data_IF_063991460790
#
_entry.id   IF_063991460790
#
_cell.length_a   1.000
_cell.length_b   1.000
_cell.length_c   1.000
_cell.angle_alpha   90.00
_cell.angle_beta   90.00
_cell.angle_gamma   90.00
#
_symmetry.space_group_name_H-M   'P 1'
#
loop_
_entity.id
_entity.type
_entity.pdbx_description
1 polymer ?
#
# COMPACT_ATOMS: atom_id res chain seq x y z
N UNK A 1 7.80 -73.21 7.76
CA UNK A 1 8.26 -71.61 7.58
C UNK A 1 7.39 -71.00 7.33
N UNK A 2 6.87 -69.94 8.35
CA UNK A 2 6.29 -69.11 8.01
C UNK A 2 6.97 -67.36 8.02
N UNK A 3 6.36 -66.78 7.19
CA UNK A 3 7.11 -65.36 6.79
C UNK A 3 6.15 -64.65 7.71
N UNK A 4 6.21 -63.66 8.40
CA UNK A 4 5.98 -62.84 8.77
C UNK A 4 6.21 -61.24 8.10
N UNK A 5 5.37 -61.04 7.56
CA UNK A 5 5.35 -59.62 6.81
C UNK A 5 5.00 -58.45 8.09
N UNK A 6 6.05 -57.94 8.08
CA UNK A 6 5.83 -56.62 9.12
C UNK A 6 5.51 -55.21 8.19
N UNK A 7 4.25 -54.85 8.17
CA UNK A 7 3.82 -53.77 7.32
C UNK A 7 3.98 -52.80 8.62
N UNK A 8 4.99 -51.93 8.01
CA UNK A 8 5.44 -50.45 8.08
C UNK A 8 4.28 -49.26 8.13
N UNK A 9 3.24 -49.05 8.61
CA UNK A 9 2.87 -47.68 9.20
C UNK A 9 3.40 -46.49 9.11
N UNK A 10 3.52 -45.80 8.11
CA UNK A 10 4.20 -44.56 7.82
C UNK A 10 3.24 -43.71 8.43
N UNK A 11 3.13 -43.58 10.22
CA UNK A 11 2.43 -42.24 10.37
C UNK A 11 3.47 -40.92 10.01
N UNK A 12 2.60 -40.39 8.98
CA UNK A 12 3.10 -39.34 8.72
C UNK A 12 2.35 -38.34 9.59
N UNK A 13 2.78 -37.55 10.61
CA UNK A 13 2.35 -36.58 11.44
C UNK A 13 2.00 -35.81 10.90
N UNK A 14 0.80 -35.18 10.98
CA UNK A 14 0.37 -33.65 11.19
C UNK A 14 0.78 -32.87 11.66
N UNK A 15 1.66 -32.64 11.72
CA UNK A 15 2.40 -30.76 12.39
C UNK A 15 1.15 -30.17 12.20
N UNK A 16 0.69 -29.89 13.38
CA UNK A 16 -0.88 -29.00 13.44
C UNK A 16 0.33 -27.24 13.23
N UNK A 17 -0.60 -27.18 11.30
CA UNK A 17 -0.19 -25.88 11.28
C UNK A 17 -0.69 -24.79 12.23
N UNK A 18 0.33 -24.07 13.06
CA UNK A 18 0.13 -23.20 13.82
C UNK A 18 -1.12 -22.18 12.91
N UNK A 19 -2.12 -21.75 13.85
CA UNK A 19 -3.18 -20.81 13.04
C UNK A 19 -2.94 -19.80 13.07
N UNK A 20 -3.34 -18.48 12.27
CA UNK A 20 -3.24 -17.27 12.69
C UNK A 20 -4.12 -16.48 14.12
N UNK A 21 -3.38 -15.51 14.57
CA UNK A 21 -4.14 -15.35 15.97
C UNK A 21 -4.74 -14.14 15.58
N UNK A 22 -6.06 -14.94 15.70
CA UNK A 22 -7.50 -13.89 16.10
C UNK A 22 -7.31 -13.14 17.11
N UNK A 23 -7.86 -11.92 17.09
CA UNK A 23 -7.97 -10.89 18.49
C UNK A 23 -8.96 -11.19 18.50
N UNK A 24 -9.65 -11.58 19.98
CA UNK A 24 -10.42 -11.75 20.51
C UNK A 24 -11.42 -10.27 20.36
N UNK A 25 -12.57 -10.37 20.36
CA UNK A 25 -13.74 -9.07 20.16
C UNK A 25 -14.33 -8.63 21.14
N UNK A 26 -14.45 -9.13 22.45
CA UNK A 26 -14.38 -9.09 23.62
C UNK A 26 -12.89 -8.49 24.66
N UNK A 27 -11.69 -8.46 23.93
CA UNK A 27 -10.57 -7.60 24.40
C UNK A 27 -10.22 -6.74 23.67
N UNK A 28 -10.59 -6.50 22.61
CA UNK A 28 -10.94 -5.25 21.34
C UNK A 28 -12.04 -4.11 21.41
N UNK A 29 -11.76 -3.29 22.07
CA UNK A 29 -13.19 -2.26 22.63
C UNK A 29 -12.67 -0.60 21.39
N UNK A 30 -12.52 -1.65 20.21
CA UNK A 30 -12.37 -0.78 18.93
C UNK A 30 -14.05 0.20 18.76
N UNK A 31 -14.12 1.64 18.61
CA UNK A 31 -14.94 2.01 18.71
C UNK A 31 -16.51 2.00 17.55
N UNK A 32 -15.85 1.19 16.35
CA UNK A 32 -16.47 1.71 15.11
C UNK A 32 -16.80 0.52 14.58
N UNK A 33 -18.38 0.06 14.21
CA UNK A 33 -18.73 -1.29 14.16
C UNK A 33 -18.99 -1.47 12.41
N UNK A 34 -19.16 -0.20 12.02
CA UNK A 34 -19.25 -0.24 10.78
C UNK A 34 -17.88 0.26 9.65
N UNK A 35 -17.80 -0.76 9.35
CA UNK A 35 -16.06 -0.72 8.66
C UNK A 35 -15.88 0.21 7.32
N UNK A 36 -16.97 0.86 7.14
CA UNK A 36 -16.62 2.26 6.06
C UNK A 36 -16.65 3.44 6.82
N UNK A 37 -17.41 3.30 8.08
CA UNK A 37 -16.92 5.08 9.04
C UNK A 37 -15.69 4.48 9.43
N UNK A 38 -15.03 3.52 10.01
CA UNK A 38 -14.01 3.17 10.59
C UNK A 38 -12.86 3.46 9.64
N UNK A 39 -12.71 3.06 8.57
CA UNK A 39 -11.84 3.80 7.02
C UNK A 39 -11.75 5.08 7.06
N UNK A 40 -12.78 5.84 7.68
CA UNK A 40 -12.60 6.81 7.22
C UNK A 40 -11.37 7.65 8.20
N UNK A 41 -11.45 7.09 9.17
CA UNK A 41 -10.47 7.42 10.16
C UNK A 41 -9.33 7.93 9.47
N UNK A 42 -8.34 7.57 8.81
CA UNK A 42 -7.24 6.86 8.10
C UNK A 42 -7.22 8.31 7.07
N UNK A 43 -7.77 9.04 6.88
CA UNK A 43 -8.00 10.90 6.89
C UNK A 43 -7.76 11.86 6.97
N UNK A 44 -7.81 11.58 8.66
CA UNK A 44 -7.79 12.34 9.90
C UNK A 44 -6.03 11.83 10.66
N UNK A 45 -5.47 10.85 9.97
CA UNK A 45 -4.53 10.32 10.82
C UNK A 45 -3.07 11.57 10.44
N UNK A 46 -2.46 11.97 11.48
CA UNK A 46 -1.64 12.93 11.45
C UNK A 46 -0.13 12.22 12.33
N UNK A 47 1.01 13.40 12.02
CA UNK A 47 1.78 12.94 12.86
C UNK A 47 1.75 13.45 14.64
N UNK A 48 2.24 12.89 15.83
CA UNK A 48 2.33 13.69 17.00
C UNK A 48 1.98 15.20 16.87
N UNK A 49 3.40 15.36 16.51
CA UNK A 49 3.91 16.60 16.41
C UNK A 49 3.99 17.32 14.69
N UNK A 50 3.17 18.04 14.14
CA UNK A 50 3.91 17.94 12.61
C UNK A 50 5.01 19.05 13.03
N UNK A 51 5.52 19.92 13.53
CA UNK A 51 6.01 20.73 13.91
C UNK A 51 7.99 20.45 13.56
N UNK A 52 7.75 18.69 14.59
CA UNK A 52 9.08 17.86 15.04
C UNK A 52 9.48 17.25 13.80
N UNK A 53 8.83 16.39 13.83
CA UNK A 53 8.95 15.27 12.52
C UNK A 53 9.54 15.40 11.44
N UNK A 54 8.51 16.61 10.71
CA UNK A 54 8.75 16.96 9.67
C UNK A 54 9.78 17.91 9.12
N UNK A 55 9.75 18.63 9.97
CA UNK A 55 10.87 19.79 10.11
C UNK A 55 12.18 19.12 10.13
N UNK A 56 12.24 17.94 10.60
CA UNK A 56 13.66 16.96 10.39
C UNK A 56 13.43 16.59 9.50
N UNK A 57 12.53 15.54 9.01
CA UNK A 57 12.09 14.75 7.92
C UNK A 57 12.97 15.76 6.44
N UNK A 58 14.13 14.54 5.91
CA UNK A 58 15.15 15.15 4.90
C UNK A 58 14.09 14.94 3.78
N UNK A 59 14.27 15.57 2.66
CA UNK A 59 13.64 15.59 1.36
C UNK A 59 14.95 14.98 0.46
N UNK A 60 14.47 13.79 0.20
CA UNK A 60 15.41 13.14 -0.88
C UNK A 60 14.61 13.32 -2.25
N UNK A 61 15.30 13.62 -3.70
CA UNK A 61 14.70 13.49 -4.73
C UNK A 61 16.03 13.05 -5.73
N UNK A 62 15.34 11.67 -6.35
CA UNK A 62 15.85 10.93 -7.13
C UNK A 62 15.56 10.91 -8.91
N UNK A 63 16.60 11.48 -9.51
CA UNK A 63 16.52 11.12 -10.65
C UNK A 63 17.20 9.76 -11.57
N UNK A 64 15.67 8.99 -11.14
CA UNK A 64 15.72 7.71 -11.88
C UNK A 64 15.87 7.43 -13.48
N UNK A 65 15.07 7.98 -14.26
CA UNK A 65 15.17 8.57 -15.80
C UNK A 65 15.16 9.75 -16.19
N UNK A 66 16.45 9.63 -17.21
CA UNK A 66 16.25 10.88 -17.56
C UNK A 66 15.23 11.38 -18.88
N UNK A 67 15.73 12.64 -18.61
CA UNK A 67 14.74 13.47 -19.72
C UNK A 67 13.18 13.84 -18.88
N UNK A 68 12.98 13.08 -17.95
CA UNK A 68 11.95 12.76 -17.26
C UNK A 68 11.28 14.72 -16.92
N UNK A 69 11.98 15.36 -16.46
CA UNK A 69 11.83 16.54 -16.58
C UNK A 69 11.65 17.65 -17.40
N UNK A 70 11.84 16.99 -18.62
CA UNK A 70 11.44 17.60 -19.81
C UNK A 70 9.78 17.31 -19.99
N UNK A 71 9.55 16.65 -19.71
CA UNK A 71 7.63 16.53 -20.17
C UNK A 71 6.98 17.40 -20.15
N UNK A 72 6.46 17.66 -21.19
CA UNK A 72 4.89 19.29 -20.83
C UNK A 72 3.93 18.49 -19.70
N UNK A 73 3.76 19.86 -19.72
CA UNK A 73 3.02 20.18 -18.58
C UNK A 73 3.93 19.80 -17.18
N UNK A 74 4.64 19.09 -16.92
CA UNK A 74 5.09 18.19 -15.86
C UNK A 74 6.87 18.74 -15.55
N UNK A 75 7.38 19.67 -16.78
CA UNK A 75 8.51 20.34 -16.63
C UNK A 75 9.12 20.66 -14.81
N UNK A 76 10.62 20.18 -15.18
CA UNK A 76 11.13 20.21 -13.49
C UNK A 76 10.36 18.84 -12.39
N UNK A 77 9.62 18.22 -12.20
CA UNK A 77 9.03 16.91 -11.66
C UNK A 77 9.62 16.07 -12.12
N UNK A 78 9.89 15.20 -12.55
CA UNK A 78 10.70 13.97 -13.15
C UNK A 78 11.71 13.88 -12.19
N UNK A 79 11.74 14.15 -11.02
CA UNK A 79 12.36 13.82 -9.86
C UNK A 79 11.66 12.57 -8.90
N UNK A 80 11.83 11.61 -8.67
CA UNK A 80 11.47 10.71 -7.71
C UNK A 80 11.16 11.32 -6.15
N UNK A 81 9.95 11.88 -5.76
CA UNK A 81 10.22 12.63 -4.44
C UNK A 81 9.80 11.66 -3.04
N UNK A 82 10.94 11.55 -1.96
CA UNK A 82 11.24 10.43 -1.11
C UNK A 82 10.93 11.64 0.29
N UNK A 83 10.92 10.54 1.14
CA UNK A 83 11.09 11.24 2.78
C UNK A 83 11.89 9.97 3.31
N UNK A 84 13.12 10.77 4.15
CA UNK A 84 13.65 10.03 5.04
C UNK A 84 14.10 10.57 6.07
N UNK A 85 13.95 10.11 7.41
CA UNK A 85 13.81 10.42 9.03
C UNK A 85 14.74 9.91 9.55
N UNK A 86 15.43 10.35 9.96
CA UNK A 86 17.15 10.30 10.85
C UNK A 86 16.98 9.80 11.54
N UNK A 87 18.28 8.55 12.51
CA UNK A 87 18.15 8.81 14.00
C UNK A 87 19.61 8.85 14.35
N UNK A 88 20.13 9.56 15.78
CA UNK A 88 21.66 9.85 15.98
C UNK A 88 22.10 8.05 16.21
N UNK A 89 23.03 7.82 15.24
CA UNK A 89 23.80 6.85 15.45
C UNK A 89 23.45 5.62 14.80
N UNK A 90 23.89 4.39 15.13
CA UNK A 90 23.47 3.30 14.62
C UNK A 90 21.60 2.82 14.87
N UNK A 91 20.68 2.73 14.18
CA UNK A 91 20.04 2.05 14.07
C UNK A 91 19.30 1.22 12.83
N UNK A 92 17.89 0.64 13.37
CA UNK A 92 17.28 -0.29 12.40
C UNK A 92 16.69 1.08 11.34
N UNK A 93 16.53 1.00 9.86
CA UNK A 93 15.74 1.35 9.30
C UNK A 93 14.54 0.67 8.57
N UNK A 94 13.39 1.68 8.69
CA UNK A 94 11.95 0.66 8.08
C UNK A 94 12.03 1.72 6.85
N UNK A 95 12.05 1.09 5.51
CA UNK A 95 11.27 1.26 4.37
C UNK A 95 9.74 1.25 3.95
N UNK A 96 9.01 2.36 4.25
CA UNK A 96 7.84 2.28 4.42
C UNK A 96 6.97 3.01 3.04
N UNK A 97 5.72 1.87 2.67
CA UNK A 97 5.62 2.26 1.85
C UNK A 97 3.52 2.38 2.10
N UNK A 98 3.27 3.45 1.56
CA UNK A 98 1.65 4.11 1.83
C UNK A 98 0.93 2.87 0.70
N UNK A 99 -0.67 3.00 0.92
CA UNK A 99 -1.61 2.59 0.58
C UNK A 99 -1.45 3.19 -1.26
N UNK A 100 -2.71 3.25 -2.00
CA UNK A 100 -2.84 3.19 -3.30
C UNK A 100 -3.00 4.87 -3.44
N UNK A 101 -2.05 4.82 -4.83
CA UNK A 101 -1.88 6.48 -4.91
C UNK A 101 -1.25 7.64 -3.85
N UNK A 102 -0.64 6.79 -2.48
CA UNK A 102 -0.55 7.65 -1.57
C UNK A 102 0.82 8.40 -1.80
N UNK A 103 1.24 9.35 -1.37
CA UNK A 103 2.84 10.57 -1.77
C UNK A 103 3.67 9.48 -0.44
N UNK A 104 4.59 9.75 -0.07
CA UNK A 104 5.60 9.83 0.55
C UNK A 104 5.63 10.78 1.91
N UNK A 105 4.17 11.57 1.96
CA UNK A 105 3.78 12.25 2.78
C UNK A 105 2.09 12.54 2.70
N UNK A 106 2.12 11.22 2.71
CA UNK A 106 0.53 11.06 2.82
C UNK A 106 -0.01 10.78 4.44
N UNK A 107 -0.82 10.85 4.61
CA UNK A 107 -1.39 11.36 6.34
C UNK A 107 -0.71 9.80 6.97
N UNK A 108 -1.11 8.52 6.18
CA UNK A 108 -1.16 7.09 6.96
C UNK A 108 0.19 7.13 7.10
N UNK A 109 1.29 7.24 6.08
CA UNK A 109 2.48 7.14 5.98
C UNK A 109 3.00 8.00 6.91
N UNK A 110 2.61 8.99 7.26
CA UNK A 110 3.27 10.08 8.20
C UNK A 110 3.15 9.79 9.70
N UNK A 111 2.23 9.21 9.90
CA UNK A 111 1.62 8.90 11.26
C UNK A 111 2.32 7.30 11.59
N UNK A 112 2.63 6.43 10.54
CA UNK A 112 3.38 5.01 10.68
C UNK A 112 4.91 5.41 11.13
N UNK A 113 5.19 6.35 9.87
CA UNK A 113 6.43 6.72 10.31
C UNK A 113 6.95 7.39 11.21
N UNK A 114 6.17 8.27 12.03
CA UNK A 114 6.47 9.06 12.99
C UNK A 114 6.11 7.69 14.12
N UNK A 115 5.55 7.06 14.29
CA UNK A 115 5.79 5.56 14.80
C UNK A 115 6.66 5.08 15.66
N UNK A 116 7.50 4.57 14.23
CA UNK A 116 8.54 3.83 14.27
C UNK A 116 9.55 4.89 14.28
N UNK A 117 9.47 5.91 13.94
CA UNK A 117 10.91 6.98 14.41
C UNK A 117 11.11 7.84 16.10
N UNK A 118 9.53 7.57 16.63
CA UNK A 118 9.35 7.53 18.11
C UNK A 118 10.16 6.53 18.81
N UNK A 119 10.51 5.39 18.09
CA UNK A 119 10.50 4.18 18.47
C UNK A 119 11.95 3.86 18.53
N UNK A 120 12.58 4.87 17.91
CA UNK A 120 14.50 4.78 17.88
C UNK A 120 14.92 4.11 16.38
N UNK A 121 13.85 4.25 15.33
CA UNK A 121 14.30 3.78 13.94
C UNK A 121 14.48 4.51 12.93
N UNK A 122 15.17 4.74 12.17
CA UNK A 122 15.39 5.46 10.54
C UNK A 122 14.05 4.95 9.79
N UNK A 123 13.39 6.04 9.20
CA UNK A 123 12.27 6.00 8.28
C UNK A 123 12.81 6.25 6.61
N UNK A 124 12.69 4.96 5.30
CA UNK A 124 12.40 5.72 4.37
C UNK A 124 10.87 5.93 3.99
N UNK A 125 10.67 6.65 4.06
CA UNK A 125 9.15 6.74 2.96
C UNK A 125 8.94 7.12 1.45
N UNK A 126 8.37 6.33 0.78
CA UNK A 126 8.58 6.33 -0.65
C UNK A 126 7.17 6.19 -0.96
N UNK A 127 6.94 6.92 -2.32
CA UNK A 127 5.54 6.72 -2.87
C UNK A 127 4.43 5.83 -3.59
N UNK A 128 3.60 5.39 -3.39
CA UNK A 128 3.30 4.02 -4.47
C UNK A 128 3.19 4.40 -5.70
N UNK A 129 3.28 3.50 -6.19
CA UNK A 129 2.99 3.00 -7.85
C UNK A 129 2.43 4.05 -8.56
N UNK A 130 1.33 4.03 -7.93
CA UNK A 130 -0.10 4.63 -8.56
C UNK A 130 0.08 6.22 -8.20
N UNK A 131 1.09 6.71 -7.77
CA UNK A 131 1.54 8.40 -7.37
C UNK A 131 1.97 9.01 -8.60
N UNK A 132 1.63 9.77 -9.61
CA UNK A 132 1.62 10.20 -10.16
C UNK A 132 3.13 10.81 -10.29
N UNK A 133 3.51 11.14 -9.08
CA UNK A 133 5.43 11.62 -9.19
C UNK A 133 6.27 10.15 -9.58
N UNK A 134 5.42 8.69 -8.93
CA UNK A 134 6.31 7.39 -9.28
C UNK A 134 6.05 7.26 -10.72
N UNK A 135 4.92 7.38 -11.12
CA UNK A 135 4.39 6.91 -12.34
C UNK A 135 5.40 8.24 -13.67
N UNK A 136 5.76 9.22 -12.83
CA UNK A 136 6.50 10.47 -13.70
C UNK A 136 7.98 9.77 -13.67
N UNK A 137 8.58 9.28 -12.64
CA UNK A 137 9.62 9.55 -12.66
C UNK A 137 10.56 8.21 -11.90
N UNK A 138 9.70 7.01 -11.78
CA UNK A 138 10.21 6.08 -11.07
C UNK A 138 9.96 4.55 -12.12
N UNK A 139 8.81 4.94 -12.89
CA UNK A 139 8.08 3.79 -14.14
C UNK A 139 8.37 4.50 -15.28
N UNK A 140 9.26 3.08 -15.89
CA UNK A 140 9.77 3.32 -17.38
C UNK A 140 8.16 3.47 -18.63
N UNK A 141 7.76 2.43 -18.11
CA UNK A 141 6.58 2.89 -18.59
C UNK A 141 5.21 4.26 -18.67
N UNK A 142 5.54 4.63 -17.47
CA UNK A 142 4.58 5.42 -17.19
C UNK A 142 2.94 5.17 -16.57
N UNK A 143 2.86 3.69 -16.48
CA UNK A 143 1.57 2.83 -17.07
C UNK A 143 1.55 2.12 -15.65
N UNK A 144 1.16 2.18 -13.98
CA UNK A 144 1.75 1.31 -13.26
C UNK A 144 0.51 -0.01 -13.39
N UNK A 145 0.29 -0.70 -12.45
CA UNK A 145 -0.77 -1.88 -12.30
C UNK A 145 -0.45 -3.33 -12.69
N UNK A 146 0.70 -3.17 -13.06
CA UNK A 146 1.73 -5.21 -13.08
C UNK A 146 2.54 -4.99 -11.68
N UNK A 147 1.81 -5.65 -10.87
CA UNK A 147 2.53 -5.79 -9.46
C UNK A 147 3.90 -6.08 -9.45
N UNK A 148 4.41 -7.40 -10.12
CA UNK A 148 6.05 -7.70 -10.15
C UNK A 148 6.54 -6.28 -11.19
N UNK A 149 6.23 -6.08 -12.31
CA UNK A 149 6.93 -4.93 -12.84
C UNK A 149 7.35 -3.32 -11.58
N UNK A 150 6.03 -3.12 -11.24
CA UNK A 150 5.61 -2.14 -10.23
C UNK A 150 6.65 -1.83 -9.04
N UNK A 151 7.19 -3.21 -8.85
CA UNK A 151 7.69 -3.69 -7.22
C UNK A 151 8.77 -3.95 -7.85
N UNK A 152 9.75 -4.31 -9.28
CA UNK A 152 11.15 -4.34 -9.69
C UNK A 152 11.41 -2.69 -9.91
N UNK A 153 10.37 -1.60 -10.56
CA UNK A 153 11.02 -0.45 -10.44
C UNK A 153 11.01 0.20 -9.16
N UNK A 154 10.15 -0.13 -8.31
CA UNK A 154 10.03 0.55 -6.68
C UNK A 154 11.33 0.25 -6.44
N UNK A 155 12.28 -1.57 -6.52
CA UNK A 155 13.09 -1.78 -5.62
C UNK A 155 14.64 -0.97 -6.26
N UNK A 156 14.48 -0.73 -7.55
CA UNK A 156 15.62 0.49 -7.83
C UNK A 156 15.61 1.64 -7.05
N UNK A 157 14.13 2.23 -7.02
CA UNK A 157 14.19 2.96 -6.05
C UNK A 157 14.51 3.11 -4.71
N UNK A 158 13.94 2.56 -3.90
CA UNK A 158 15.01 2.20 -2.83
C UNK A 158 15.99 2.01 -3.09
N UNK A 159 16.83 1.32 -3.59
CA UNK A 159 18.52 1.16 -3.74
C UNK A 159 19.04 2.72 -3.92
N UNK A 160 18.39 3.32 -4.75
CA UNK A 160 19.24 4.63 -5.60
C UNK A 160 18.64 5.43 -3.98
N UNK A 161 17.60 5.15 -3.33
CA UNK A 161 17.30 5.92 -1.88
C UNK A 161 18.31 5.49 -1.08
N UNK A 162 18.29 4.08 -0.71
CA UNK A 162 19.81 4.03 0.62
C UNK A 162 20.82 4.36 0.16
N UNK A 163 21.51 4.14 -0.88
CA UNK A 163 22.90 4.73 -1.69
C UNK A 163 22.78 5.97 -1.14
N UNK A 164 21.74 7.04 -1.92
CA UNK A 164 21.79 8.86 -1.02
C UNK A 164 21.80 8.52 0.10
N UNK A 165 21.57 8.08 0.87
CA UNK A 165 21.27 8.42 2.64
C UNK A 165 21.92 7.76 2.84
N UNK A 166 23.28 6.85 3.19
CA UNK A 166 24.73 6.52 3.08
C UNK A 166 25.57 7.27 2.38
N UNK A 167 25.34 8.27 1.45
CA UNK A 167 26.51 8.89 0.99
C UNK A 167 26.50 10.51 1.42
N UNK A 168 24.82 10.89 1.47
CA UNK A 168 24.49 11.90 2.27
C UNK A 168 24.39 12.63 3.71
N UNK A 169 23.90 11.33 4.39
CA UNK A 169 23.33 11.72 5.09
C UNK A 169 24.42 10.74 6.33
N UNK A 170 25.90 10.45 6.01
CA UNK A 170 26.64 9.29 6.67
C UNK A 170 25.63 7.82 7.81
N UNK A 171 24.34 7.76 7.34
CA UNK A 171 23.27 7.00 8.17
C UNK A 171 24.13 5.67 8.16
N UNK A 172 24.27 5.22 9.63
CA UNK A 172 24.36 3.74 10.00
C UNK A 172 23.29 2.94 10.21
N UNK A 173 23.16 2.11 8.95
CA UNK A 173 22.02 1.28 9.56
C UNK A 173 22.22 0.11 9.49
N UNK A 174 21.69 -0.61 10.83
CA UNK A 174 21.81 -1.94 11.61
C UNK A 174 21.39 -2.82 11.31
N UNK A 175 19.62 -2.69 10.57
CA UNK A 175 18.89 -3.78 10.04
C UNK A 175 18.17 -2.86 8.61
N UNK A 176 17.60 -3.53 8.16
CA UNK A 176 16.44 -2.62 7.09
C UNK A 176 15.15 -3.46 7.34
N UNK A 177 13.88 -3.32 7.44
CA UNK A 177 12.65 -4.05 7.58
C UNK A 177 11.92 -3.11 6.39
N UNK A 178 10.59 -3.86 6.02
CA UNK A 178 9.70 -3.06 5.14
C UNK A 178 8.72 -3.24 5.98
N UNK A 179 7.77 -1.96 5.64
CA UNK A 179 6.40 -2.40 6.23
C UNK A 179 5.78 -1.39 4.42
N UNK A 180 4.52 -2.22 4.38
CA UNK A 180 3.29 -1.87 3.12
C UNK A 180 2.41 -1.88 3.94
N UNK A 181 1.19 -0.79 3.46
CA UNK A 181 -0.16 -0.48 3.81
C UNK A 181 -0.79 -0.76 2.52
N UNK A 182 -2.00 -1.37 2.82
CA UNK A 182 -3.12 -1.57 1.20
C UNK A 182 -2.22 -1.89 0.47
N UNK A 183 -2.18 -1.20 -0.62
CA UNK A 183 -1.85 -1.63 -1.85
C UNK A 183 -0.02 -1.59 -1.79
N UNK A 184 0.45 -1.12 -0.88
CA UNK A 184 2.01 -0.51 -0.72
C UNK A 184 2.37 -2.47 0.43
N UNK A 185 1.03 -2.83 1.06
CA UNK A 185 1.91 -4.47 1.46
C UNK A 185 1.24 -5.16 0.32
N UNK A 186 1.00 -5.35 -0.90
CA UNK A 186 0.65 -6.44 -1.78
C UNK A 186 2.24 -5.65 -2.22
N UNK A 187 2.15 -4.91 -2.61
CA UNK A 187 3.75 -4.20 -3.43
C UNK A 187 4.88 -4.35 -2.59
N UNK A 188 4.97 -4.57 -1.24
CA UNK A 188 6.05 -4.92 -0.38
C UNK A 188 6.36 -6.70 -0.17
N UNK A 189 4.86 -7.27 -0.55
CA UNK A 189 5.47 -9.01 -0.40
C UNK A 189 6.07 -8.98 -1.79
N UNK A 190 5.85 -8.79 -2.59
CA UNK A 190 6.61 -8.74 -4.09
C UNK A 190 8.22 -8.39 -4.31
N UNK A 191 8.48 -7.18 -3.52
CA UNK A 191 9.65 -6.21 -2.98
C UNK A 191 10.41 -7.81 -2.15
N UNK A 192 9.64 -8.11 -0.83
CA UNK A 192 10.43 -9.19 -0.47
C UNK A 192 10.89 -10.29 -0.75
N UNK A 193 10.40 -11.16 -2.03
CA UNK A 193 10.25 -11.96 -2.81
C UNK A 193 11.44 -11.36 -3.76
N UNK A 194 11.43 -10.58 -4.41
CA UNK A 194 12.27 -10.06 -5.77
C UNK A 194 13.72 -9.70 -4.35
N UNK A 195 13.40 -9.14 -3.23
CA UNK A 195 14.81 -9.28 -2.39
C UNK A 195 15.65 -10.38 -1.84
N UNK A 196 14.70 -11.58 -2.02
CA UNK A 196 15.06 -12.82 -0.95
C UNK A 196 15.85 -13.39 -2.37
N UNK A 197 15.41 -13.03 -4.00
CA UNK A 197 16.22 -13.48 -5.37
C UNK A 197 17.26 -12.67 -5.25
N UNK A 198 16.97 -11.60 -5.18
CA UNK A 198 18.44 -10.33 -5.55
C UNK A 198 19.63 -10.12 -4.73
N UNK A 199 18.80 -10.01 -3.48
CA UNK A 199 19.71 -10.09 -1.84
C UNK A 199 20.32 -8.35 -2.53
N UNK A 200 20.27 -7.46 -2.48
CA UNK A 200 20.60 -6.31 -3.24
C UNK A 200 20.51 -5.18 -1.96
N UNK A 201 19.38 -5.14 -1.35
CA UNK A 201 18.57 -4.80 -0.32
C UNK A 201 18.70 -5.40 1.40
N UNK A 202 18.31 -6.66 1.58
CA UNK A 202 18.80 -6.94 2.79
C UNK A 202 17.19 -6.59 3.48
N UNK A 203 16.11 -7.06 3.02
CA UNK A 203 15.32 -6.69 4.38
C UNK A 203 15.18 -8.11 5.45
N UNK A 204 15.14 -7.66 6.03
CA UNK A 204 14.89 -8.45 7.63
C UNK A 204 13.39 -8.83 7.42
N UNK A 205 12.40 -7.98 8.40
CA UNK A 205 11.15 -8.28 8.75
C UNK A 205 10.21 -7.59 7.52
N UNK A 206 9.12 -8.31 7.36
CA UNK A 206 8.33 -7.22 6.22
C UNK A 206 7.00 -7.68 7.08
N UNK A 207 6.56 -6.55 7.17
CA UNK A 207 5.17 -6.13 7.45
C UNK A 207 3.88 -6.35 6.86
N UNK A 208 2.84 -6.78 6.40
CA UNK A 208 2.21 -6.52 5.42
C UNK A 208 0.42 -5.92 5.83
N UNK A 209 0.45 -4.80 6.01
CA UNK A 209 -1.31 -4.16 6.46
C UNK A 209 -2.03 -4.31 5.61
N UNK A 210 -3.27 -4.82 6.16
CA UNK A 210 -4.36 -4.85 5.38
C UNK A 210 -4.00 -4.91 3.52
N UNK A 211 -3.04 -5.90 3.11
CA UNK A 211 -3.36 -5.89 2.16
C UNK A 211 -4.09 -6.54 1.01
N UNK A 212 -4.25 -5.96 -0.38
CA UNK A 212 -5.25 -6.89 -1.41
C UNK A 212 -5.17 -7.77 -1.21
N UNK A 213 -5.99 -9.26 -1.13
CA UNK A 213 -5.42 -10.36 -2.03
C UNK A 213 -5.94 -11.05 -2.59
N UNK A 214 -6.97 -10.38 -3.09
CA UNK A 214 -7.30 -10.95 -4.62
C UNK A 214 -7.52 -9.49 -5.38
N UNK A 215 -6.95 -9.38 -5.98
CA UNK A 215 -7.02 -7.91 -7.13
C UNK A 215 -8.59 -7.85 -8.05
N UNK A 216 -8.84 -8.54 -8.19
CA UNK A 216 -10.41 -8.83 -8.70
C UNK A 216 -11.34 -8.41 -8.08
N UNK A 217 -11.09 -9.23 -7.12
CA UNK A 217 -12.12 -8.92 -6.03
C UNK A 217 -12.06 -7.51 -5.57
N UNK A 218 -11.03 -6.83 -5.24
CA UNK A 218 -10.60 -5.39 -4.34
C UNK A 218 -11.19 -4.46 -5.51
N UNK A 219 -10.46 -4.64 -7.14
CA UNK A 219 -10.92 -3.45 -7.98
C UNK A 219 -12.19 -3.38 -8.32
N UNK A 220 -13.03 -4.63 -8.70
CA UNK A 220 -14.47 -4.62 -8.62
C UNK A 220 -15.27 -4.13 -7.33
N UNK A 221 -14.50 -4.33 -6.48
CA UNK A 221 -15.29 -3.48 -4.97
C UNK A 221 -15.10 -1.84 -5.02
N UNK A 222 -13.78 -1.83 -5.43
CA UNK A 222 -13.82 -0.11 -5.40
C UNK A 222 -14.47 0.78 -6.59
N UNK A 223 -14.94 -0.23 -7.61
CA UNK A 223 -15.30 0.62 -8.77
C UNK A 223 -17.20 0.69 -8.28
N UNK A 224 -17.45 -0.09 -8.03
CA UNK A 224 -18.96 -0.53 -7.61
C UNK A 224 -19.33 0.83 -5.96
N UNK A 225 -17.97 1.02 -5.27
CA UNK A 225 -18.20 1.56 -4.64
C UNK A 225 -18.16 3.46 -4.91
N UNK A 226 -17.22 3.35 -6.40
CA UNK A 226 -17.43 4.70 -7.10
C UNK A 226 -18.79 4.71 -7.69
N UNK A 227 -19.42 3.85 -8.38
CA UNK A 227 -20.40 3.76 -9.00
C UNK A 227 -21.59 4.11 -8.17
N UNK A 228 -21.69 4.00 -6.88
CA UNK A 228 -22.08 5.23 -6.10
C UNK A 228 -22.63 6.85 -6.48
N UNK A 229 -21.80 6.84 -7.47
CA UNK A 229 -21.86 8.48 -7.99
C UNK A 229 -23.04 8.65 -8.75
N UNK A 230 -23.28 7.52 -9.49
CA UNK A 230 -25.08 7.91 -10.10
C UNK A 230 -26.05 8.25 -9.16
N UNK A 231 -25.85 7.83 -8.15
CA UNK A 231 -27.00 8.42 -7.02
C UNK A 231 -27.30 9.31 -6.54
N UNK A 232 -26.51 10.31 -6.77
CA UNK A 232 -25.92 11.65 -6.49
C UNK A 232 -25.68 12.85 -7.84
N UNK A 233 -26.88 13.60 -7.88
CA UNK A 233 -26.69 14.90 -8.77
C UNK A 233 -25.18 15.38 -8.83
N UNK A 234 -24.68 15.69 -9.91
CA UNK A 234 -23.34 16.31 -9.67
C UNK A 234 -22.58 17.54 -9.06
N UNK A 235 -23.85 18.43 -8.54
CA UNK A 235 -23.69 19.45 -7.60
C UNK A 235 -23.45 18.92 -6.47
N UNK A 236 -24.35 17.46 -6.12
CA UNK A 236 -24.26 16.94 -4.51
C UNK A 236 -23.08 16.78 -4.44
N UNK A 237 -22.40 15.69 -5.61
CA UNK A 237 -20.81 14.99 -5.34
C UNK A 237 -20.10 16.53 -5.32
N UNK A 238 -19.80 16.94 -6.08
CA UNK A 238 -18.62 18.51 -5.62
C UNK A 238 -19.15 19.07 -4.21
N UNK A 239 -19.76 19.36 -3.40
CA UNK A 239 -20.12 19.71 -2.65
C UNK A 239 -19.83 18.88 -1.32
N UNK A 240 -19.87 17.38 -1.86
CA UNK A 240 -19.79 16.40 -0.98
C UNK A 240 -18.60 15.89 -0.17
N UNK A 241 -17.72 15.84 -2.15
CA UNK A 241 -16.01 16.26 -1.76
C UNK A 241 -15.77 17.15 -1.18
N UNK A 242 -15.96 18.54 -1.50
CA UNK A 242 -15.82 19.97 -0.57
C UNK A 242 -15.99 19.89 0.55
N UNK A 243 -16.88 18.91 1.37
CA UNK A 243 -17.10 19.44 2.40
C UNK A 243 -16.18 17.92 3.37
N UNK A 244 -15.92 17.16 2.40
CA UNK A 244 -15.13 15.80 3.08
C UNK A 244 -13.95 16.37 3.19
N UNK A 245 -13.44 17.38 2.10
CA UNK A 245 -11.47 17.84 2.04
C UNK A 245 -11.79 18.66 3.12
N UNK A 246 -12.56 19.71 3.53
CA UNK A 246 -12.89 20.96 4.72
C UNK A 246 -12.86 20.43 5.83
N UNK A 247 -13.40 19.10 6.29
CA UNK A 247 -13.54 18.77 7.13
C UNK A 247 -12.28 17.69 7.87
N UNK A 248 -12.14 17.31 6.69
CA UNK A 248 -10.11 16.03 6.50
C UNK A 248 -9.21 17.03 7.09
N UNK A 249 -9.06 18.85 6.23
CA UNK A 249 -8.59 19.63 6.25
C UNK A 249 -8.61 19.68 7.43
N UNK A 250 -9.53 20.91 8.38
CA UNK A 250 -9.75 21.17 9.52
C UNK A 250 -9.64 20.11 11.05
N UNK A 251 -9.53 18.94 10.74
CA UNK A 251 -9.00 17.72 11.07
C UNK A 251 -7.50 17.73 11.28
N UNK A 252 -6.64 18.28 10.12
CA UNK A 252 -5.33 17.73 10.53
C UNK A 252 -4.80 19.28 10.87
N UNK A 253 -5.75 20.43 10.80
CA UNK A 253 -5.17 21.92 11.32
C UNK A 253 -5.44 21.86 12.74
N UNK A 254 -5.84 20.78 13.48
CA UNK A 254 -5.69 20.77 15.19
C UNK A 254 -4.68 19.89 15.40
N UNK A 255 -4.49 19.66 16.86
CA UNK A 255 -3.25 19.33 17.58
C UNK A 255 -4.20 17.87 18.48
N UNK A 256 -4.28 16.91 17.81
CA UNK A 256 -4.86 15.82 18.26
C UNK A 256 -4.17 14.87 18.57
N UNK A 257 -3.53 14.48 19.82
CA UNK A 257 -3.13 14.12 20.97
C UNK A 257 -4.02 12.96 21.28
N UNK A 258 -5.16 13.33 21.61
CA UNK A 258 -5.90 12.56 22.24
C UNK A 258 -6.78 11.62 21.21
N UNK A 259 -6.28 10.25 21.93
CA UNK A 259 -7.16 8.82 21.21
C UNK A 259 -8.96 9.13 20.74
N UNK A 260 -9.53 9.94 22.27
CA UNK A 260 -10.47 10.17 22.01
C UNK A 260 -11.50 10.87 20.92
N UNK A 261 -10.69 11.78 19.90
CA UNK A 261 -10.78 12.93 19.11
C UNK A 261 -11.28 11.44 18.18
N UNK A 262 -10.71 10.34 17.70
CA UNK A 262 -10.88 9.18 16.91
C UNK A 262 -11.80 8.33 17.43
N UNK A 263 -11.98 8.13 18.26
CA UNK A 263 -13.43 7.48 19.04
C UNK A 263 -14.60 8.01 18.77
N UNK A 264 -14.54 9.93 18.69
CA UNK A 264 -15.67 10.67 18.15
C UNK A 264 -15.93 10.83 16.88
N UNK A 265 -15.18 10.58 16.15
CA UNK A 265 -14.89 11.06 14.58
C UNK A 265 -15.80 11.08 13.69
N UNK A 266 -17.30 10.09 14.13
CA UNK A 266 -18.24 9.87 13.86
C UNK A 266 -19.31 11.12 13.91
N UNK A 267 -19.06 11.66 14.96
CA UNK A 267 -19.95 12.82 15.55
C UNK A 267 -19.60 14.25 14.43
N UNK A 268 -18.54 14.22 13.91
CA UNK A 268 -17.71 14.83 13.49
C UNK A 268 -18.12 15.33 11.84
N UNK A 269 -17.87 14.00 11.47
CA UNK A 269 -18.22 14.02 10.19
C UNK A 269 -19.28 14.15 9.67
N UNK A 270 -20.46 13.62 10.07
CA UNK A 270 -21.84 13.95 9.79
C UNK A 270 -22.26 13.87 8.02
N UNK A 271 -21.90 12.57 8.08
CA UNK A 271 -22.45 11.68 6.81
C UNK A 271 -22.87 10.97 6.84
N UNK A 272 -24.04 10.74 5.55
CA UNK A 272 -24.53 8.96 5.87
C UNK A 272 -23.50 7.93 5.44
N UNK A 273 -24.30 6.74 5.83
CA UNK A 273 -22.80 5.32 5.48
C UNK A 273 -23.10 5.57 3.49
N UNK A 274 -23.88 6.41 2.27
CA UNK A 274 -23.72 6.14 1.02
C UNK A 274 -23.23 7.12 1.11
N UNK A 275 -22.87 8.51 1.79
CA UNK A 275 -22.31 9.76 1.19
C UNK A 275 -20.99 8.89 1.56
N UNK A 276 -20.71 7.89 3.15
CA UNK A 276 -19.12 7.94 3.06
C UNK A 276 -18.49 6.47 1.93
N UNK A 277 -19.70 5.54 1.57
CA UNK A 277 -19.47 4.70 0.53
C UNK A 277 -18.80 5.11 -0.54
N UNK A 278 -19.53 6.28 -1.22
CA UNK A 278 -19.19 7.02 -2.07
C UNK A 278 -17.96 7.91 -2.35
N UNK A 279 -18.01 8.80 -1.21
CA UNK A 279 -16.22 9.29 -1.11
C UNK A 279 -14.81 8.12 -0.97
N UNK A 280 -15.71 7.01 -0.10
CA UNK A 280 -13.91 6.00 0.03
C UNK A 280 -13.93 5.56 -1.68
N UNK A 281 -15.23 5.44 -2.40
CA UNK A 281 -14.76 5.09 -3.70
C UNK A 281 -14.13 6.28 -4.38
N UNK A 282 -14.47 6.86 -4.25
CA UNK A 282 -13.89 8.18 -5.42
C UNK A 282 -12.53 8.41 -5.06
N UNK A 283 -12.20 8.64 -3.90
CA UNK A 283 -10.81 8.43 -3.37
C UNK A 283 -9.78 7.52 -3.75
N UNK A 284 -10.92 6.48 -3.54
CA UNK A 284 -9.37 5.13 -4.07
C UNK A 284 -9.57 5.18 -5.58
N UNK A 285 -10.14 5.72 -6.38
CA UNK A 285 -10.29 5.99 -7.84
C UNK A 285 -9.54 6.82 -8.52
N UNK A 286 -9.48 8.48 -7.77
CA UNK A 286 -8.89 9.71 -8.01
C UNK A 286 -7.09 8.98 -8.85
N UNK A 287 -6.37 7.94 -7.99
CA UNK A 287 -4.78 7.72 -8.57
C UNK A 287 -4.82 7.15 -10.12
N UNK A 288 -5.86 6.86 -10.36
CA UNK A 288 -6.08 5.89 -11.92
C UNK A 288 -5.94 7.42 -12.93
N UNK A 289 -6.41 8.05 -12.25
CA UNK A 289 -6.67 9.09 -13.82
C UNK A 289 -5.58 9.65 -13.60
N UNK A 290 -4.97 10.27 -12.37
CA UNK A 290 -3.65 11.18 -12.01
C UNK A 290 -2.47 10.34 -13.17
N UNK A 291 -2.54 8.55 -13.09
CA UNK A 291 -1.75 7.85 -13.51
C UNK A 291 -1.88 7.62 -15.09
N UNK A 292 -2.60 7.56 -15.51
CA UNK A 292 -3.03 7.93 -17.16
C UNK A 292 -3.09 9.28 -17.62
N UNK A 293 -3.29 10.50 -16.84
CA UNK A 293 -3.13 11.95 -17.12
C UNK A 293 -1.46 11.76 -17.29
N UNK A 294 -0.35 11.45 -16.34
CA UNK A 294 0.94 11.12 -16.32
C UNK A 294 1.55 10.75 -17.54
N UNK A 295 0.84 9.31 -18.03
CA UNK A 295 1.22 8.46 -19.13
C UNK A 295 1.41 8.82 -20.32
N UNK A 296 -0.15 9.49 -20.07
CA UNK A 296 -0.38 10.51 -21.60
C UNK A 296 0.84 11.71 -21.69
N UNK A 297 1.05 12.03 -21.11
CA UNK A 297 2.15 13.19 -20.98
C UNK A 297 3.13 12.57 -21.97
N UNK A 298 3.63 11.61 -20.51
CA UNK A 298 5.00 10.55 -21.24
C UNK A 298 5.25 10.25 -22.78
N UNK A 299 4.12 9.77 -23.19
CA UNK A 299 3.75 9.10 -24.33
C UNK A 299 2.26 9.02 -24.71
N UNK A 300 2.04 9.85 -25.64
CA UNK A 300 0.96 9.65 -26.31
C UNK A 300 0.71 8.59 -26.80
N UNK A 301 -0.68 8.20 -25.77
CA UNK A 301 -1.51 6.83 -26.07
C UNK A 301 -2.67 6.60 -26.46
N UNK A 302 -3.16 8.00 -27.08
CA UNK A 302 -4.20 8.74 -27.89
C UNK A 302 -5.79 7.69 -26.71
N UNK A 303 -5.73 7.80 -25.63
CA UNK A 303 -6.77 7.48 -25.19
C UNK A 303 -7.61 8.57 -25.34
N UNK A 304 -6.79 9.80 -24.32
CA UNK A 304 -6.99 11.10 -23.78
C UNK A 304 -7.48 12.01 -25.50
N UNK A 305 -8.82 12.48 -25.43
CA UNK A 305 -8.76 13.47 -26.55
C UNK A 305 -8.85 14.89 -26.39
N UNK A 306 -9.10 15.01 -25.10
CA UNK A 306 -8.04 16.99 -24.83
C UNK A 306 -7.01 17.26 -25.22
N UNK A 307 -6.60 18.22 -25.67
CA UNK A 307 -4.95 18.24 -26.10
C UNK A 307 -4.25 18.62 -25.01
N UNK A 308 -3.08 18.54 -25.14
CA UNK A 308 -1.50 18.95 -24.30
C UNK A 308 -1.56 20.46 -24.53
N UNK A 309 -2.23 21.14 -23.48
CA UNK A 309 -1.82 22.58 -24.06
C UNK A 309 -2.12 23.03 -22.09
N UNK A 310 -1.61 23.95 -21.49
CA UNK A 310 -1.87 24.63 -20.32
C UNK A 310 -3.19 25.26 -20.31
N UNK A 311 -4.42 25.26 -21.25
CA UNK A 311 -5.26 25.38 -21.07
C UNK A 311 -6.13 24.71 -20.84
N UNK A 312 -6.12 23.78 -21.60
CA UNK A 312 -6.80 22.36 -21.30
C UNK A 312 -6.49 21.26 -20.12
N UNK A 313 -5.30 21.79 -19.53
CA UNK A 313 -5.11 20.95 -18.14
C UNK A 313 -5.49 20.52 -17.46
N UNK A 314 -6.63 21.27 -16.68
CA UNK A 314 -8.22 20.96 -16.18
C UNK A 314 -8.73 19.72 -16.79
N UNK A 315 -9.12 20.09 -18.07
CA UNK A 315 -10.09 19.29 -18.56
C UNK A 315 -9.91 18.06 -18.99
N UNK A 316 -8.15 18.11 -19.24
CA UNK A 316 -7.39 16.59 -19.85
C UNK A 316 -7.45 15.86 -18.50
N UNK A 317 -7.32 16.44 -17.48
CA UNK A 317 -7.19 15.73 -15.84
C UNK A 317 -8.55 14.94 -15.47
N UNK A 318 -9.55 15.70 -15.77
CA UNK A 318 -11.01 15.47 -15.70
C UNK A 318 -11.37 14.62 -16.67
N UNK A 319 -11.24 14.42 -18.06
CA UNK A 319 -11.43 13.37 -18.49
C UNK A 319 -10.39 11.89 -18.70
N UNK A 320 -9.19 11.98 -18.20
CA UNK A 320 -8.87 11.31 -17.35
C UNK A 320 -9.32 10.61 -16.13
N UNK A 321 -9.66 11.01 -15.12
CA UNK A 321 -10.44 10.65 -13.92
C UNK A 321 -11.79 9.84 -14.38
N UNK A 322 -12.06 10.19 -15.38
CA UNK A 322 -13.55 9.39 -15.87
C UNK A 322 -13.04 8.11 -15.93
N UNK A 323 -12.00 7.66 -16.23
CA UNK A 323 -11.57 6.25 -16.25
C UNK A 323 -12.02 6.01 -14.57
N UNK A 324 -12.92 4.75 -14.46
CA UNK A 324 -12.47 3.83 -13.21
C UNK A 324 -11.58 2.55 -13.47
N UNK A 325 -10.91 1.86 -12.72
CA UNK A 325 -9.65 0.53 -12.05
C UNK A 325 -9.85 -0.33 -13.47
N UNK A 326 -11.21 -0.94 -13.58
CA UNK A 326 -11.33 -1.80 -14.88
C UNK A 326 -11.65 -1.59 -16.00
N UNK A 327 -11.91 0.10 -16.34
CA UNK A 327 -11.78 0.75 -17.76
C UNK A 327 -10.32 0.83 -17.85
N UNK A 328 -9.12 1.03 -17.00
CA UNK A 328 -7.60 1.76 -16.97
C UNK A 328 -7.29 0.24 -17.53
N UNK A 329 -7.68 -0.72 -16.72
CA UNK A 329 -6.97 -2.23 -17.34
C UNK A 329 -7.43 -2.73 -18.54
N UNK A 330 -8.66 -2.80 -18.78
CA UNK A 330 -9.24 -2.98 -20.02
C UNK A 330 -8.66 -2.06 -21.22
N UNK A 331 -8.64 -0.91 -21.25
CA UNK A 331 -8.56 0.00 -22.35
C UNK A 331 -7.25 0.44 -22.46
N UNK A 332 -6.00 0.23 -21.47
CA UNK A 332 -5.29 1.24 -21.30
C UNK A 332 -4.06 0.26 -21.11
N UNK A 333 -3.91 -0.23 -20.10
CA UNK A 333 -2.60 -1.73 -19.09
C UNK A 333 -3.05 -2.61 -19.67
N UNK A 334 -3.67 -3.40 -19.55
CA UNK A 334 -3.58 -4.74 -20.58
C UNK A 334 -3.20 -4.67 -22.41
N UNK A 335 -3.72 -3.83 -23.18
CA UNK A 335 -3.60 -3.93 -24.38
C UNK A 335 -2.23 -3.53 -24.69
N UNK A 336 -1.65 -2.61 -24.27
CA UNK A 336 -0.68 -1.93 -24.25
C UNK A 336 0.44 -3.09 -23.34
N UNK A 337 0.30 -4.15 -22.22
CA UNK A 337 1.15 -5.20 -22.35
C UNK A 337 0.92 -6.24 -22.72
N UNK A 338 0.15 -6.42 -23.89
CA UNK A 338 -0.36 -8.02 -25.18
C UNK A 338 0.27 -7.04 -26.14
N UNK A 339 1.22 -6.12 -26.44
CA UNK A 339 1.28 -5.38 -27.53
C UNK A 339 0.29 -4.89 -28.93
N UNK A 340 -1.33 -4.91 -28.12
CA UNK A 340 -2.20 -4.50 -29.32
C UNK A 340 -3.54 -5.05 -28.25
N UNK A 341 -4.64 -4.48 -28.62
CA UNK A 341 -5.99 -4.61 -28.47
C UNK A 341 -5.91 -6.20 -28.38
N UNK A 342 -5.68 -7.22 -29.76
CA UNK A 342 -6.02 -9.01 -30.18
C UNK A 342 -4.96 -9.68 -29.65
N UNK A 343 -4.90 -10.37 -29.07
CA UNK A 343 -3.72 -11.40 -28.70
C UNK A 343 -3.67 -11.38 -27.29
N UNK A 344 -2.88 -12.18 -26.67
CA UNK A 344 -1.88 -12.32 -25.15
C UNK A 344 -3.08 -12.72 -24.42
N UNK A 345 -2.67 -12.62 -22.89
CA UNK A 345 -3.46 -13.16 -21.72
C UNK A 345 -4.46 -12.37 -21.59
N UNK A 346 -5.17 -12.98 -20.92
CA UNK A 346 -6.53 -11.75 -20.70
C UNK A 346 -6.40 -11.16 -19.29
N UNK A 347 -7.15 -9.97 -18.77
CA UNK A 347 -7.25 -9.37 -17.78
C UNK A 347 -7.32 -10.40 -16.47
N UNK A 348 -7.96 -11.30 -16.24
CA UNK A 348 -7.96 -12.28 -15.00
C UNK A 348 -6.63 -12.99 -15.18
N UNK A 349 -5.93 -13.21 -16.06
CA UNK A 349 -4.41 -13.92 -15.68
C UNK A 349 -3.42 -12.96 -15.57
N UNK A 350 -3.43 -11.48 -15.93
CA UNK A 350 -3.20 -9.97 -15.40
C UNK A 350 -3.44 -10.16 -14.03
N UNK A 351 -4.70 -9.85 -13.32
CA UNK A 351 -4.57 -9.43 -12.43
C UNK A 351 -4.54 -10.97 -11.36
N UNK A 352 -4.42 -12.37 -11.76
CA UNK A 352 -3.94 -13.24 -11.06
C UNK A 352 -2.40 -13.03 -10.52
N UNK A 353 -1.40 -12.88 -11.53
CA UNK A 353 -0.53 -12.70 -11.07
C UNK A 353 0.13 -11.66 -10.54
N UNK A 354 -0.79 -10.78 -10.54
CA UNK A 354 -0.35 -9.20 -9.61
C UNK A 354 -0.74 -9.09 -8.33
N UNK A 355 -1.77 -10.59 -7.91
CA UNK A 355 -2.55 -10.40 -6.92
C UNK A 355 -1.52 -11.34 -5.52
N UNK A 356 -1.81 -10.92 -4.38
CA UNK A 356 -1.02 -11.49 -2.95
C UNK A 356 -0.97 -13.32 -3.01
N UNK A 357 -2.17 -14.14 -3.87
CA UNK A 357 -2.55 -15.30 -3.74
C UNK A 357 -0.66 -15.90 -4.68
N UNK A 358 -0.67 -15.13 -5.55
CA UNK A 358 0.76 -15.55 -6.49
C UNK A 358 1.79 -15.76 -5.93
N UNK A 359 2.10 -15.14 -4.63
CA UNK A 359 2.75 -15.10 -4.04
C UNK A 359 2.95 -16.51 -2.89
N UNK A 360 1.80 -17.17 -3.22
CA UNK A 360 1.46 -18.18 -1.39
C UNK A 360 2.66 -19.35 -1.26
N UNK A 361 3.38 -19.79 -2.49
CA UNK A 361 4.60 -20.54 -2.39
C UNK A 361 5.91 -19.54 -1.32
N UNK A 362 5.89 -18.94 -1.92
CA UNK A 362 7.03 -18.11 -1.18
C UNK A 362 6.53 -17.56 -0.18
N UNK A 363 5.51 -16.95 0.64
CA UNK A 363 4.50 -16.71 1.73
C UNK A 363 4.77 -17.71 3.10
N UNK A 364 4.61 -19.24 2.09
CA UNK A 364 4.83 -20.12 3.45
C UNK A 364 5.73 -20.38 3.90
N UNK A 365 6.78 -20.13 2.88
CA UNK A 365 7.94 -20.41 3.44
C UNK A 365 8.91 -19.36 4.21
N UNK A 366 8.40 -18.29 3.51
CA UNK A 366 9.67 -17.08 4.59
C UNK A 366 8.67 -16.65 5.39
N UNK A 367 9.70 -17.22 6.43
CA UNK A 367 9.40 -16.91 7.94
C UNK A 367 9.42 -15.37 8.56
N UNK A 368 10.36 -14.52 7.70
CA UNK A 368 10.24 -12.97 7.88
C UNK A 368 9.15 -12.01 7.68
N UNK A 369 7.92 -12.43 6.74
CA UNK A 369 7.31 -11.94 6.57
C UNK A 369 5.69 -12.41 7.43
N UNK A 370 5.26 -11.19 7.73
CA UNK A 370 3.98 -11.30 8.68
C UNK A 370 2.77 -10.25 8.27
N UNK A 371 1.71 -10.51 8.60
CA UNK A 371 0.10 -10.47 8.12
C UNK A 371 -0.47 -9.73 9.15
N UNK A 372 -0.99 -8.45 9.01
CA UNK A 372 -2.34 -7.74 10.09
C UNK A 372 -3.40 -7.17 8.98
N UNK A 373 -4.29 -7.77 9.45
CA UNK A 373 -5.45 -7.74 8.49
C UNK A 373 -7.07 -7.50 9.67
N UNK A 374 -7.68 -6.92 9.03
CA UNK A 374 -9.24 -6.90 9.83
C UNK A 374 -10.00 -7.64 9.22
N UNK A 375 -10.77 -8.34 10.05
CA UNK A 375 -11.55 -9.32 9.79
C UNK A 375 -13.42 -8.91 9.25
N UNK A 376 -13.32 -7.29 9.21
CA UNK A 376 -14.58 -6.42 8.07
C UNK A 376 -13.85 -5.30 7.32
N UNK A 377 -12.62 -5.76 7.11
CA UNK A 377 -12.17 -5.24 5.69
C UNK A 377 -12.90 -5.32 4.42
N UNK A 378 -13.72 -4.30 3.58
CA UNK A 378 -14.66 -4.39 2.91
C UNK A 378 -13.89 -5.24 1.54
N UNK A 379 -12.77 -4.69 0.96
CA UNK A 379 -11.83 -4.70 0.26
C UNK A 379 -11.42 -6.51 -0.46
N UNK A 380 -11.83 -7.02 1.27
CA UNK A 380 -10.92 -8.41 0.79
C UNK A 380 -12.24 -9.05 1.14
N UNK A 381 -12.17 -10.36 0.69
CA UNK A 381 -13.52 -11.65 0.51
C UNK A 381 -13.40 -12.20 2.13
N UNK A 382 -14.28 -12.40 2.81
CA UNK A 382 -13.75 -13.80 4.00
C UNK A 382 -13.00 -15.13 3.07
N UNK A 383 -13.24 -15.60 2.28
CA UNK A 383 -12.85 -17.03 1.58
C UNK A 383 -10.89 -16.45 1.28
N UNK A 384 -11.12 -14.84 1.04
CA UNK A 384 -9.67 -14.60 0.53
C UNK A 384 -8.87 -13.85 2.01
N UNK A 385 -9.43 -13.97 2.92
CA UNK A 385 -8.90 -13.35 4.26
C UNK A 385 -8.74 -14.96 5.23
N UNK A 386 -9.38 -15.82 5.01
CA UNK A 386 -8.95 -17.20 4.97
C UNK A 386 -8.48 -18.09 4.42
N UNK A 387 -7.82 -17.58 3.44
CA UNK A 387 -6.89 -18.36 1.79
C UNK A 387 -4.91 -17.56 3.42
N UNK A 388 -5.49 -16.03 3.13
CA UNK A 388 -4.42 -15.54 3.63
C UNK A 388 -4.30 -15.97 5.07
N UNK A 389 -5.02 -16.35 5.85
CA UNK A 389 -4.66 -16.80 7.31
C UNK A 389 -4.04 -18.05 7.32
N UNK A 390 -4.32 -19.19 6.12
CA UNK A 390 -3.34 -20.22 6.03
C UNK A 390 -2.34 -20.50 5.51
N UNK A 391 -2.05 -19.35 4.46
CA UNK A 391 -0.56 -19.40 3.82
C UNK A 391 0.07 -18.37 4.93
N UNK A 392 -0.28 -17.28 6.16
CA UNK A 392 0.97 -16.90 7.20
C UNK A 392 0.65 -17.62 8.18
N UNK A 393 -0.43 -18.27 8.58
CA UNK A 393 -0.42 -19.12 9.78
C UNK A 393 -0.10 -18.31 11.16
N UNK A 394 0.80 -18.23 12.10
CA UNK A 394 1.14 -18.22 12.91
C UNK A 394 1.97 -16.20 12.86
N UNK A 395 1.83 -16.20 11.66
CA UNK A 395 2.66 -14.87 11.53
C UNK A 395 1.74 -13.54 10.94
N UNK A 396 0.02 -14.30 10.87
CA UNK A 396 -1.07 -13.73 10.68
C UNK A 396 -1.51 -12.96 12.04
N UNK A 397 -1.72 -11.82 12.19
CA UNK A 397 -3.03 -10.93 13.00
C UNK A 397 -4.30 -10.66 12.63
N UNK A 398 -5.14 -11.19 13.29
CA UNK A 398 -6.45 -11.40 12.48
C UNK A 398 -7.42 -9.74 13.42
N UNK A 399 -7.61 -8.70 13.47
CA UNK A 399 -8.25 -7.74 14.11
C UNK A 399 -10.06 -7.75 13.81
N UNK A 400 -10.62 -7.94 14.93
CA UNK A 400 -12.03 -8.27 14.64
C UNK A 400 -12.55 -7.20 13.74
N UNK A 401 -12.23 -6.10 14.28
CA UNK A 401 -12.91 -4.60 13.30
C UNK A 401 -11.75 -3.84 13.13
N UNK A 402 -11.99 -2.58 12.14
CA UNK A 402 -10.87 -1.69 11.72
C UNK A 402 -11.63 -1.29 10.43
N UNK A 403 -12.08 -2.29 9.52
CA UNK A 403 -12.45 -1.65 8.39
C UNK A 403 -10.66 -1.55 7.19
N UNK A 404 -10.87 -0.83 6.40
CA UNK A 404 -9.63 -0.40 5.75
C UNK A 404 -8.76 0.15 6.33
N UNK A 405 -7.52 -0.32 7.46
CA UNK A 405 -6.43 0.73 7.59
C UNK A 405 -6.92 1.86 8.69
N UNK A 406 -8.47 1.46 9.18
CA UNK A 406 -9.26 2.47 10.25
C UNK A 406 -8.64 2.12 11.78
N UNK A 407 -7.96 1.46 11.94
CA UNK A 407 -7.36 1.14 12.96
C UNK A 407 -6.12 1.28 13.69
N UNK A 408 -5.46 1.46 12.06
CA UNK A 408 -3.68 1.86 12.35
C UNK A 408 -3.68 2.98 13.54
N UNK A 409 -4.53 3.85 14.28
CA UNK A 409 -4.43 4.30 15.50
C UNK A 409 -4.41 4.09 16.76
N UNK A 410 -5.13 3.20 16.27
CA UNK A 410 -5.68 1.90 17.95
C UNK A 410 -4.11 1.57 18.71
N UNK A 411 -4.16 1.62 20.09
CA UNK A 411 -3.14 1.33 20.35
C UNK A 411 -2.76 0.06 20.30
N UNK A 412 -3.69 -1.35 20.41
CA UNK A 412 -2.84 -2.76 20.26
C UNK A 412 -2.01 -2.98 18.87
N UNK A 413 -3.01 -2.29 17.95
CA UNK A 413 -2.31 -2.14 16.70
C UNK A 413 -1.15 -1.76 16.07
N UNK A 414 -1.18 -0.35 17.11
CA UNK A 414 0.93 0.39 17.49
C UNK A 414 0.68 -0.68 17.86
N UNK A 415 0.71 -1.42 19.40
CA UNK A 415 2.06 -2.50 19.96
C UNK A 415 2.10 -3.54 19.23
N UNK A 416 1.27 -4.11 17.94
CA UNK A 416 1.25 -5.39 17.15
C UNK A 416 2.39 -4.79 16.20
N UNK A 417 2.24 -3.69 15.46
CA UNK A 417 3.05 -3.22 14.09
C UNK A 417 4.42 -3.27 15.04
N UNK A 418 5.14 -2.38 16.24
CA UNK A 418 6.42 -2.63 16.86
C UNK A 418 6.55 -4.00 17.33
N UNK A 419 5.87 -5.19 18.16
CA UNK A 419 6.43 -5.74 18.18
C UNK A 419 6.69 -6.99 16.78
N UNK A 420 5.73 -6.65 16.30
CA UNK A 420 6.24 -7.74 15.03
C UNK A 420 7.82 -6.97 14.25
N UNK A 421 8.09 -5.80 14.07
CA UNK A 421 9.18 -4.54 13.58
C UNK A 421 10.67 -5.08 14.13
N UNK A 422 10.30 -5.35 15.55
CA UNK A 422 11.26 -5.41 16.84
C UNK A 422 11.74 -7.18 16.72
N UNK A 423 11.41 -7.83 16.32
CA UNK A 423 11.40 -9.43 16.02
C UNK A 423 12.98 -9.55 15.41
N UNK A 424 13.83 -10.17 16.50
CA UNK A 424 15.33 -10.55 16.08
C UNK A 424 15.21 -11.16 14.71
N UNK A 425 15.80 -10.92 13.54
CA UNK A 425 15.65 -11.65 12.64
C UNK A 425 16.30 -13.23 12.60
N UNK A 426 15.55 -14.02 12.35
CA UNK A 426 16.46 -15.63 12.71
C UNK A 426 16.94 -15.76 11.25
N UNK A 427 18.34 -15.85 11.30
CA UNK A 427 18.58 -16.35 9.82
C UNK A 427 18.77 -17.94 9.82
N UNK A 428 17.66 -18.06 9.08
CA UNK A 428 17.83 -19.61 8.85
C UNK A 428 19.46 -20.18 8.10
N UNK A 429 19.27 -21.39 8.81
CA UNK A 429 21.01 -21.37 8.61
C UNK A 429 21.31 -21.74 6.77
N UNK A 430 22.34 -21.11 6.56
CA UNK A 430 22.64 -21.14 4.76
C UNK A 430 22.17 -22.69 4.47
N UNK A 431 21.15 -23.32 3.49
CA UNK A 431 21.27 -24.40 3.01
C UNK A 431 22.66 -24.52 2.03
N UNK A 432 23.65 -25.63 2.28
CA UNK A 432 24.68 -25.59 1.86
C UNK A 432 24.40 -25.67 0.17
N UNK A 433 24.98 -25.08 -0.67
CA UNK A 433 25.23 -25.11 -2.11
C UNK A 433 24.92 -26.72 -2.78
N UNK A 434 24.38 -26.76 -3.92
CA UNK A 434 24.62 -28.39 -4.24
C UNK A 434 25.81 -28.46 -5.21
#
# INVERSE_FOLDING_TARGET
>A
MLWRSLALIAFWGLCPTASARRVDAALYPYPYQDPYLASTTVAILKDRDQRYVWSEAQALELELIPGRNQVPLLEGKGKLHTRYLPQPGPAPLIVLLPGFGGSAYSGSARYVAQLFQDHGFQVLSLPSPFHWNFALAASRSALPGLTERDSAELYRAIQAALDQIRRRYHAEITTIGLIGLSHGALVAGYLSKLDAEERRVGFGTTLLVNPPIDLLTTLRTIDRLADAERRFPAAARANLQAYAFGVGKAALDRDIDDPSYFAHWNQRLRLSGEEIRYLIGWVLREPVGESLYVAELVRPLGILRTPISWGYRSARLDEARSFGLMDYLRRVLIPKLNGGPAGGPDLEHWLQRSSLKNLASFLREQRTVYLMHNADDFLVSRDDLAYAERVFGERAIIYPLGGHLGNLWYPQNRRDMLEVMQRPVTTAPARPRP
#
